data_IF_703644183375
#
_entry.id   IF_703644183375
#
_cell.length_a   1.000
_cell.length_b   1.000
_cell.length_c   1.000
_cell.angle_alpha   90.00
_cell.angle_beta   90.00
_cell.angle_gamma   90.00
#
_symmetry.space_group_name_H-M   'P 1'
#
loop_
_entity.id
_entity.type
_entity.pdbx_description
1 polymer ?
#
# COMPACT_ATOMS: atom_id res chain seq x y z
N UNK A 1 -2.07 -19.73 -10.39
CA UNK A 1 -3.33 -19.78 -9.31
C UNK A 1 -2.76 -18.36 -8.69
N UNK A 2 -1.34 -18.12 -8.48
CA UNK A 2 -1.47 -17.63 -7.49
C UNK A 2 -1.13 -16.09 -7.73
N UNK A 3 -1.49 -15.74 -9.29
CA UNK A 3 -1.70 -14.06 -9.77
C UNK A 3 -2.97 -13.94 -9.24
N UNK A 4 -4.07 -14.80 -9.59
CA UNK A 4 -5.73 -15.29 -9.64
C UNK A 4 -6.03 -15.16 -8.05
N UNK A 5 -5.25 -15.81 -6.59
CA UNK A 5 -5.49 -15.54 -5.33
C UNK A 5 -4.75 -14.65 -4.86
N UNK A 6 -3.76 -13.83 -5.30
CA UNK A 6 -4.04 -12.40 -4.67
C UNK A 6 -4.18 -11.21 -5.25
N UNK A 7 -5.08 -11.42 -6.42
CA UNK A 7 -6.18 -10.59 -7.47
C UNK A 7 -7.34 -10.82 -6.81
N UNK A 8 -7.69 -11.94 -6.48
CA UNK A 8 -9.10 -12.05 -5.40
C UNK A 8 -9.02 -11.52 -3.51
N UNK A 9 -7.77 -11.96 -3.10
CA UNK A 9 -7.03 -11.50 -2.51
C UNK A 9 -7.40 -9.67 -1.94
N UNK A 10 -7.10 -9.08 -3.13
CA UNK A 10 -7.07 -7.69 -3.25
C UNK A 10 -8.65 -7.54 -3.10
N UNK A 11 -9.32 -8.18 -4.37
CA UNK A 11 -10.79 -7.72 -4.34
C UNK A 11 -11.72 -7.97 -3.30
N UNK A 12 -11.14 -8.79 -2.60
CA UNK A 12 -12.00 -8.95 -0.82
C UNK A 12 -11.98 -8.26 0.01
N UNK A 13 -10.97 -7.65 0.07
CA UNK A 13 -10.38 -6.88 1.28
C UNK A 13 -10.43 -5.54 1.42
N UNK A 14 -11.11 -5.53 2.36
CA UNK A 14 -12.34 -4.23 2.64
C UNK A 14 -11.43 -3.19 2.89
N UNK A 15 -10.46 -2.89 3.68
CA UNK A 15 -9.81 -1.60 3.23
C UNK A 15 -9.05 -1.05 1.91
N UNK A 16 -9.05 -1.80 0.73
CA UNK A 16 -9.12 -1.43 -0.82
C UNK A 16 -10.28 -1.37 -0.80
N UNK A 17 -11.28 -1.86 -0.38
CA UNK A 17 -12.81 -1.97 -1.15
C UNK A 17 -13.19 -0.26 -1.11
N UNK A 18 -13.37 -0.17 0.30
CA UNK A 18 -13.56 1.01 1.18
C UNK A 18 -12.83 2.53 0.29
N UNK A 19 -11.74 2.10 0.33
CA UNK A 19 -10.29 3.46 -0.02
C UNK A 19 -10.58 3.91 -1.79
N UNK A 20 -11.13 2.17 -2.38
CA UNK A 20 -11.17 2.44 -3.76
C UNK A 20 -12.70 2.83 -4.12
N UNK A 21 -14.15 3.02 -3.33
CA UNK A 21 -14.92 3.92 -3.04
C UNK A 21 -15.27 5.24 -3.14
N UNK A 22 -14.57 5.52 -1.90
CA UNK A 22 -14.29 6.39 -2.11
C UNK A 22 -12.87 7.85 -2.43
N UNK A 23 -12.37 6.62 -3.31
CA UNK A 23 -11.47 7.34 -4.37
C UNK A 23 -10.17 8.04 -3.56
N UNK A 24 -10.01 7.49 -2.51
CA UNK A 24 -8.70 8.02 -2.28
C UNK A 24 -7.34 8.20 -3.15
N UNK A 25 -6.46 8.93 -2.84
CA UNK A 25 -5.37 9.32 -3.24
C UNK A 25 -4.52 7.66 -3.14
N UNK A 26 -4.21 7.37 -2.16
CA UNK A 26 -4.11 5.84 -2.05
C UNK A 26 -4.14 4.97 -3.27
N UNK A 27 -4.89 4.75 -3.72
CA UNK A 27 -5.66 4.17 -4.80
C UNK A 27 -5.09 4.32 -5.81
N UNK A 28 -4.90 5.38 -6.56
CA UNK A 28 -4.17 6.13 -7.59
C UNK A 28 -2.50 5.74 -7.38
N UNK A 29 -2.05 6.03 -6.51
CA UNK A 29 -0.78 5.92 -5.89
C UNK A 29 -0.59 4.01 -6.01
N UNK A 30 -1.04 3.49 -5.32
CA UNK A 30 -0.58 1.64 -5.42
C UNK A 30 -1.25 1.30 -6.91
N UNK A 31 -2.51 1.83 -7.59
CA UNK A 31 -2.42 1.32 -9.10
C UNK A 31 -0.99 1.72 -9.78
N UNK A 32 -0.67 2.51 -9.78
CA UNK A 32 0.69 3.45 -10.25
C UNK A 32 1.98 2.42 -10.00
N UNK A 33 1.81 2.13 -8.78
CA UNK A 33 3.26 1.42 -8.16
C UNK A 33 3.18 -0.19 -8.35
N UNK A 34 1.79 -0.89 -8.74
CA UNK A 34 1.48 -2.15 -9.28
C UNK A 34 1.53 -1.97 -10.38
N UNK A 35 1.31 -1.05 -11.58
CA UNK A 35 1.38 -0.90 -12.67
C UNK A 35 3.33 -1.06 -13.29
N UNK A 36 3.58 0.04 -12.13
CA UNK A 36 5.31 0.43 -12.46
C UNK A 36 6.27 -0.83 -12.03
N UNK A 37 6.14 -1.66 -11.19
CA UNK A 37 6.50 -2.87 -10.80
C UNK A 37 6.55 -3.53 -12.02
N UNK A 38 5.18 -4.12 -12.35
CA UNK A 38 5.00 -5.12 -13.38
C UNK A 38 5.32 -4.81 -15.06
N UNK A 39 5.94 -3.54 -14.92
CA UNK A 39 6.67 -2.83 -15.96
C UNK A 39 8.13 -3.21 -15.82
N UNK A 40 8.72 -2.92 -14.31
CA UNK A 40 10.00 -3.25 -14.58
C UNK A 40 10.19 -4.69 -14.21
N UNK A 41 9.66 -5.68 -13.59
CA UNK A 41 9.47 -6.79 -13.97
C UNK A 41 9.63 -7.18 -15.13
N UNK A 42 8.87 -6.85 -16.09
CA UNK A 42 8.70 -7.00 -17.93
C UNK A 42 10.11 -6.56 -18.44
N UNK A 43 11.03 -5.62 -17.62
CA UNK A 43 12.52 -4.96 -18.38
C UNK A 43 12.37 -3.95 -18.76
N UNK A 44 11.29 -3.01 -18.30
CA UNK A 44 11.01 -2.02 -19.06
C UNK A 44 10.80 -0.94 -18.03
N UNK A 45 12.02 -0.52 -17.48
CA UNK A 45 12.78 -0.06 -16.36
C UNK A 45 11.72 1.56 -16.86
N UNK A 46 12.33 2.35 -17.86
CA UNK A 46 11.64 4.05 -18.45
C UNK A 46 10.47 4.07 -18.23
N UNK A 47 9.76 3.01 -19.06
CA UNK A 47 8.20 3.07 -19.08
C UNK A 47 7.64 2.94 -17.22
N UNK A 48 8.15 1.51 -16.58
CA UNK A 48 8.11 1.79 -15.00
C UNK A 48 8.05 2.76 -14.18
N UNK A 49 9.11 3.84 -14.41
CA UNK A 49 9.42 4.85 -14.09
C UNK A 49 8.35 6.12 -14.36
N UNK A 50 8.19 6.07 -15.46
CA UNK A 50 6.69 7.13 -16.03
C UNK A 50 5.50 6.85 -14.89
N UNK A 51 5.42 5.50 -14.48
CA UNK A 51 3.91 5.25 -14.36
C UNK A 51 4.22 5.27 -13.04
N UNK A 52 5.21 5.04 -11.80
CA UNK A 52 5.08 5.63 -10.81
C UNK A 52 5.48 6.69 -10.71
N UNK A 53 6.27 7.65 -11.47
CA UNK A 53 6.01 9.51 -11.26
C UNK A 53 4.19 9.74 -11.56
N UNK A 54 3.72 9.14 -12.33
CA UNK A 54 2.35 9.50 -12.39
C UNK A 54 1.32 9.23 -11.68
N UNK A 55 2.08 8.17 -10.47
CA UNK A 55 1.51 7.92 -9.40
C UNK A 55 1.61 8.38 -8.25
N UNK A 56 3.12 8.91 -8.44
CA UNK A 56 3.40 10.04 -7.42
C UNK A 56 2.79 11.52 -7.21
N UNK A 57 2.50 12.03 -8.44
CA UNK A 57 1.47 13.06 -8.61
C UNK A 57 0.46 12.45 -8.50
N UNK A 58 -0.24 11.21 -7.99
CA UNK A 58 -1.38 11.25 -6.84
C UNK A 58 -1.28 11.53 -5.72
N UNK A 59 0.09 10.88 -5.09
CA UNK A 59 0.02 10.48 -3.47
C UNK A 59 1.89 10.22 -3.71
N UNK A 60 2.30 10.95 -2.96
CA UNK A 60 4.01 11.01 -2.55
C UNK A 60 4.46 10.03 -2.07
N UNK A 61 3.66 8.99 -1.71
CA UNK A 61 4.53 7.89 -1.23
C UNK A 61 4.80 6.36 -2.29
N UNK A 62 3.77 6.88 -3.54
CA UNK A 62 4.22 5.75 -4.55
C UNK A 62 5.90 5.54 -4.61
N UNK A 63 6.46 6.52 -4.75
CA UNK A 63 7.99 5.78 -4.62
C UNK A 63 8.45 5.13 -3.78
N UNK A 64 7.66 4.26 -2.72
CA UNK A 64 8.17 3.70 -2.26
C UNK A 64 8.10 2.45 -2.65
N UNK A 65 7.65 2.31 -3.49
CA UNK A 65 8.18 1.22 -4.52
C UNK A 65 9.58 1.19 -5.33
N UNK A 66 9.90 1.93 -5.59
CA UNK A 66 11.35 2.14 -5.65
C UNK A 66 12.23 1.41 -4.47
N UNK A 67 12.13 1.56 -3.23
CA UNK A 67 12.55 0.47 -2.38
C UNK A 67 11.89 -0.38 -2.62
N UNK A 68 11.10 -1.09 -2.76
CA UNK A 68 10.46 -2.47 -3.06
C UNK A 68 11.39 -3.19 -4.21
N UNK A 69 11.57 -2.57 -4.95
CA UNK A 69 12.12 -2.72 -6.64
C UNK A 69 13.74 -2.83 -6.00
N UNK A 70 14.39 -1.51 -5.28
CA UNK A 70 15.81 -2.46 -4.38
C UNK A 70 15.97 -2.95 -3.56
N UNK A 71 14.71 -3.14 -2.33
CA UNK A 71 15.25 -4.90 -1.76
C UNK A 71 14.93 -5.70 -2.77
N UNK A 72 13.91 -6.08 -3.88
CA UNK A 72 14.06 -7.30 -4.49
C UNK A 72 15.37 -7.64 -5.16
N UNK A 73 15.91 -6.65 -5.75
CA UNK A 73 17.40 -7.07 -6.48
C UNK A 73 18.25 -7.07 -5.85
N UNK A 74 18.43 -6.38 -4.25
CA UNK A 74 19.02 -6.86 -3.20
C UNK A 74 19.40 -8.27 -3.19
N UNK A 75 17.71 -9.25 -2.75
CA UNK A 75 17.38 -10.15 -2.51
C UNK A 75 17.75 -11.26 -3.71
N UNK A 76 17.44 -10.72 -4.99
CA UNK A 76 17.80 -11.67 -5.93
C UNK A 76 19.60 -11.87 -6.23
N UNK A 77 20.27 -10.26 -5.82
CA UNK A 77 21.63 -10.65 -6.22
C UNK A 77 22.22 -11.50 -4.60
N UNK A 78 21.64 -11.50 -3.85
CA UNK A 78 21.83 -12.31 -2.75
C UNK A 78 22.08 -14.06 -2.89
N UNK A 79 20.88 -14.22 -3.64
CA UNK A 79 20.83 -15.81 -4.24
C UNK A 79 21.46 -16.00 -5.77
N UNK A 80 21.95 -15.06 -7.01
CA UNK A 80 22.38 -15.52 -7.98
C UNK A 80 23.52 -15.08 -7.78
N UNK A 81 24.08 -14.10 -7.29
CA UNK A 81 25.29 -13.43 -6.76
C UNK A 81 25.66 -12.60 -8.49
N UNK A 82 24.69 -12.38 -9.45
CA UNK A 82 25.09 -11.91 -10.51
C UNK A 82 25.46 -10.49 -11.19
N UNK A 83 25.69 -10.19 -12.02
CA UNK A 83 26.49 -8.64 -11.83
C UNK A 83 25.37 -7.46 -11.64
N UNK A 84 25.84 -6.92 -10.31
CA UNK A 84 25.20 -5.84 -9.69
C UNK A 84 25.20 -4.69 -10.55
N UNK A 85 25.93 -4.26 -11.44
CA UNK A 85 25.84 -3.15 -12.18
C UNK A 85 24.96 -3.10 -13.06
N UNK A 86 24.34 -3.86 -13.61
CA UNK A 86 23.17 -4.32 -14.53
C UNK A 86 21.80 -4.02 -13.65
N UNK A 87 21.78 -4.43 -12.37
CA UNK A 87 20.45 -4.16 -11.76
C UNK A 87 20.13 -3.25 -11.48
N UNK A 88 21.44 -1.94 -10.63
CA UNK A 88 21.90 -0.91 -10.40
C UNK A 88 21.65 -0.32 -11.37
N UNK A 89 21.48 -0.21 -12.71
CA UNK A 89 21.52 0.79 -13.73
C UNK A 89 20.23 0.76 -13.99
N UNK A 90 19.24 -0.35 -13.99
CA UNK A 90 18.35 -0.34 -14.41
C UNK A 90 17.37 0.34 -13.48
N UNK A 91 17.41 -0.18 -11.80
CA UNK A 91 16.97 0.93 -10.63
C UNK A 91 17.24 2.02 -10.93
N UNK A 92 18.50 2.82 -11.51
CA UNK A 92 18.35 4.23 -11.41
C UNK A 92 17.59 4.52 -12.65
N UNK A 93 17.51 3.93 -13.69
CA UNK A 93 16.78 4.53 -14.87
C UNK A 93 15.30 4.30 -14.62
N UNK A 94 14.73 3.58 -13.82
CA UNK A 94 13.37 3.96 -13.49
C UNK A 94 13.19 5.09 -12.38
N UNK A 95 14.27 5.03 -10.99
CA UNK A 95 14.22 6.18 -10.25
C UNK A 95 14.20 7.26 -11.24
N UNK A 96 15.26 7.55 -12.13
CA UNK A 96 15.56 8.70 -12.76
C UNK A 96 13.98 9.04 -13.42
N UNK A 97 13.58 8.43 -14.84
CA UNK A 97 12.03 8.21 -15.05
C UNK A 97 10.80 8.67 -14.16
N UNK A 98 11.23 7.86 -12.91
CA UNK A 98 10.38 8.45 -11.94
C UNK A 98 10.50 9.42 -11.54
N UNK A 99 11.49 10.55 -11.39
CA UNK A 99 11.50 11.61 -11.17
C UNK A 99 11.52 12.63 -12.21
N UNK A 100 11.56 12.80 -13.01
CA UNK A 100 11.65 13.11 -14.09
C UNK A 100 10.17 13.23 -14.63
N UNK A 101 9.50 12.41 -14.46
CA UNK A 101 7.82 12.06 -14.80
C UNK A 101 7.19 12.75 -14.27
N UNK A 102 7.10 12.91 -12.71
CA UNK A 102 6.80 13.58 -11.47
C UNK A 102 7.21 15.06 -11.48
N UNK A 103 8.19 15.57 -11.36
CA UNK A 103 8.70 16.61 -11.93
C UNK A 103 7.74 17.39 -12.96
N UNK A 104 8.03 16.85 -14.30
CA UNK A 104 6.98 17.94 -15.44
C UNK A 104 5.91 17.32 -14.99
N UNK A 105 5.24 16.78 -14.54
CA UNK A 105 3.64 16.34 -14.22
C UNK A 105 3.07 17.38 -13.92
N UNK A 106 4.24 17.48 -12.22
CA UNK A 106 4.13 18.92 -11.24
C UNK A 106 4.21 20.34 -11.77
N UNK A 107 5.01 20.32 -12.93
CA UNK A 107 5.37 21.66 -13.40
C UNK A 107 4.07 21.85 -14.08
N UNK A 108 3.35 20.90 -14.87
CA UNK A 108 2.19 20.92 -15.75
C UNK A 108 1.34 21.50 -14.98
N UNK A 109 1.07 20.86 -14.26
CA UNK A 109 0.02 21.21 -12.99
C UNK A 109 -0.04 22.59 -12.61
N UNK A 110 1.17 23.02 -12.12
CA UNK A 110 1.33 24.27 -11.67
C UNK A 110 1.27 25.26 -12.71
N UNK A 111 1.06 25.12 -13.78
CA UNK A 111 0.45 25.67 -14.81
C UNK A 111 -0.76 26.11 -14.58
N UNK A 112 -1.74 25.05 -15.05
CA UNK A 112 -2.92 24.23 -14.52
C UNK A 112 -4.30 25.45 -13.16
N UNK A 113 -3.04 24.62 -12.83
CA UNK A 113 -4.04 25.10 -10.69
C UNK A 113 -2.52 25.32 -10.12
N UNK A 114 -2.19 26.66 -9.99
CA UNK A 114 -1.30 27.37 -9.16
C UNK A 114 -1.42 26.70 -8.08
N UNK A 115 0.00 26.17 -7.30
CA UNK A 115 -0.40 26.40 -5.33
C UNK A 115 -0.47 27.33 -4.75
N UNK A 116 -1.26 26.88 -4.31
CA UNK A 116 -1.79 27.84 -3.00
C UNK A 116 -1.93 27.04 -1.74
N UNK A 117 -1.78 28.15 -0.40
CA UNK A 117 -1.45 27.35 0.97
C UNK A 117 -2.52 28.36 1.66
N UNK A 118 -4.00 27.39 1.99
CA UNK A 118 -4.89 27.94 2.87
C UNK A 118 -4.31 28.45 4.23
N UNK A 119 -3.18 28.09 4.57
CA UNK A 119 -2.77 28.61 5.67
C UNK A 119 -2.09 30.05 5.53
N UNK A 120 -1.47 30.59 4.62
CA UNK A 120 -1.02 31.90 4.35
C UNK A 120 -1.84 32.81 3.38
N UNK A 121 -2.95 32.33 3.18
CA UNK A 121 -3.46 32.89 2.31
C UNK A 121 -3.20 33.13 0.88
N UNK A 122 -2.05 32.53 0.50
CA UNK A 122 -1.12 33.07 -0.96
C UNK A 122 -0.66 32.04 -1.38
N UNK A 123 -0.44 31.79 -2.86
CA UNK A 123 -0.03 31.34 -3.86
C UNK A 123 1.24 30.61 -3.07
N UNK A 124 2.13 29.58 -3.29
CA UNK A 124 3.05 29.02 -2.87
C UNK A 124 4.20 29.56 -3.96
N UNK A 125 5.45 30.06 -3.87
CA UNK A 125 6.66 30.53 -4.52
C UNK A 125 7.52 29.39 -5.32
N UNK A 126 8.34 29.64 -6.05
CA UNK A 126 9.17 28.74 -6.68
C UNK A 126 8.79 28.00 -7.88
N UNK A 127 7.67 27.99 -8.47
CA UNK A 127 7.45 26.77 -9.34
C UNK A 127 7.60 25.49 -8.60
N UNK A 128 7.57 24.47 -9.19
CA UNK A 128 7.49 23.00 -8.94
C UNK A 128 8.23 22.68 -7.61
N UNK A 129 9.85 23.42 -7.48
CA UNK A 129 10.96 22.88 -6.53
C UNK A 129 10.09 23.44 -5.31
N UNK A 130 9.35 25.11 -5.42
CA UNK A 130 8.80 25.34 -4.08
C UNK A 130 7.49 24.50 -3.89
N UNK A 131 7.03 23.84 -4.63
CA UNK A 131 5.61 23.00 -3.98
C UNK A 131 6.36 21.97 -3.57
N UNK A 132 7.52 21.22 -3.99
CA UNK A 132 7.98 20.49 -3.45
C UNK A 132 8.52 20.44 -1.68
N UNK A 133 9.00 21.34 -1.97
CA UNK A 133 9.69 22.21 -0.28
C UNK A 133 8.17 22.31 0.61
N UNK A 134 7.05 23.07 -0.09
CA UNK A 134 5.93 23.08 0.77
C UNK A 134 5.57 21.83 1.37
N UNK A 135 5.07 21.00 0.55
CA UNK A 135 4.27 19.49 0.63
C UNK A 135 5.74 19.04 1.52
N UNK A 136 6.96 18.90 1.70
CA UNK A 136 8.13 18.37 2.55
C UNK A 136 7.91 19.21 3.96
N UNK A 137 7.85 20.41 3.79
CA UNK A 137 7.89 21.31 5.38
C UNK A 137 6.27 20.80 5.74
N UNK A 138 5.52 20.99 5.35
CA UNK A 138 3.98 20.53 5.92
C UNK A 138 3.86 19.17 6.47
N UNK A 139 4.52 18.21 5.56
CA UNK A 139 4.53 16.31 5.86
C UNK A 139 5.80 16.94 7.32
N UNK A 140 6.64 17.30 7.18
CA UNK A 140 7.62 17.34 8.43
C UNK A 140 7.06 17.77 9.59
N UNK A 141 6.07 18.80 9.80
CA UNK A 141 5.33 18.78 10.77
C UNK A 141 4.00 17.83 11.48
N UNK A 142 4.01 17.29 10.48
CA UNK A 142 2.71 15.70 11.12
C UNK A 142 3.22 14.68 12.07
N UNK A 143 3.59 15.37 13.06
CA UNK A 143 4.17 14.02 14.37
C UNK A 143 3.33 14.63 15.47
N UNK A 144 3.41 13.36 15.74
CA UNK A 144 3.09 12.45 17.60
C UNK A 144 3.78 12.29 18.43
N UNK A 145 4.50 13.55 19.18
CA UNK A 145 5.60 12.93 20.14
C UNK A 145 5.44 12.45 21.16
N UNK A 146 4.23 12.16 21.58
CA UNK A 146 3.41 11.84 22.85
C UNK A 146 2.67 10.50 22.27
N UNK A 147 2.44 9.87 21.45
CA UNK A 147 2.34 9.02 20.70
C UNK A 147 1.07 9.39 19.96
N UNK A 148 0.42 8.02 19.39
CA UNK A 148 -0.92 8.23 18.34
C UNK A 148 -2.17 8.85 19.33
N UNK A 149 -2.90 9.62 18.61
CA UNK A 149 -3.96 9.89 19.61
C UNK A 149 -5.21 9.75 18.45
N UNK A 150 -6.45 9.38 18.86
CA UNK A 150 -7.82 9.23 17.96
C UNK A 150 -7.83 8.18 17.49
N UNK A 151 -7.75 8.11 15.56
CA UNK A 151 -7.68 7.03 14.64
C UNK A 151 -6.34 6.76 14.28
N UNK A 152 -5.08 7.66 14.65
CA UNK A 152 -4.03 7.22 14.75
C UNK A 152 -3.34 5.82 15.28
N UNK A 153 -2.48 5.30 14.76
CA UNK A 153 -1.33 3.89 15.61
C UNK A 153 -0.25 3.51 14.92
N UNK A 154 0.51 3.18 15.66
CA UNK A 154 2.01 3.05 15.18
C UNK A 154 1.97 1.92 13.96
N UNK A 155 3.24 1.67 13.19
CA UNK A 155 3.08 0.68 11.85
C UNK A 155 2.85 -0.53 12.51
N UNK A 156 3.57 -0.70 13.44
CA UNK A 156 3.43 -2.55 14.02
C UNK A 156 1.82 -2.47 14.21
N UNK A 157 0.96 -1.66 14.65
CA UNK A 157 -0.08 -2.05 15.60
C UNK A 157 -0.87 -2.54 14.34
N UNK A 158 -0.60 -1.35 13.05
CA UNK A 158 -1.73 -2.53 11.70
C UNK A 158 -1.29 -3.77 11.16
N UNK A 159 -0.30 -4.61 12.23
CA UNK A 159 -0.18 -5.74 11.64
C UNK A 159 -0.97 -6.66 12.31
N UNK A 160 -1.47 -6.53 13.85
CA UNK A 160 -1.99 -6.99 14.73
C UNK A 160 -3.48 -6.68 15.63
N UNK A 161 -3.34 -5.08 15.48
CA UNK A 161 -4.85 -4.29 15.85
C UNK A 161 -5.73 -4.13 14.83
N UNK A 162 -6.40 -4.90 15.26
CA UNK A 162 -7.92 -4.97 14.43
C UNK A 162 -8.88 -3.51 14.64
N UNK A 163 -8.46 -2.51 14.45
CA UNK A 163 -8.64 -1.10 15.09
C UNK A 163 -9.48 -0.62 13.90
N UNK A 164 -10.33 -0.87 13.20
CA UNK A 164 -11.19 0.00 12.11
C UNK A 164 -11.04 1.53 11.83
N UNK A 165 -11.24 2.15 11.31
CA UNK A 165 -11.98 3.11 10.96
C UNK A 165 -12.93 3.63 10.40
N UNK A 166 -14.17 4.52 11.00
CA UNK A 166 -15.39 4.53 10.65
C UNK A 166 -15.04 6.18 9.53
N UNK A 167 -15.25 6.09 8.29
CA UNK A 167 -15.32 7.23 7.30
C UNK A 167 -16.74 7.32 7.48
N UNK A 168 -17.73 6.68 7.12
CA UNK A 168 -19.33 7.05 7.31
C UNK A 168 -19.98 6.40 8.41
N UNK A 169 -20.69 6.60 8.55
CA UNK A 169 -21.79 5.98 9.58
C UNK A 169 -23.07 6.65 9.44
N UNK A 170 -24.16 6.25 9.13
CA UNK A 170 -25.55 6.73 8.75
C UNK A 170 -26.39 5.73 9.66
N UNK A 171 -27.36 6.15 10.37
CA UNK A 171 -28.12 5.38 11.44
C UNK A 171 -29.41 5.89 10.92
N UNK A 172 -30.08 4.93 10.65
CA UNK A 172 -31.44 5.60 10.09
C UNK A 172 -32.89 5.39 11.21
N UNK A 173 -32.22 4.79 12.78
CA UNK A 173 -33.02 5.28 13.79
C UNK A 173 -32.71 6.36 14.87
N UNK A 174 -31.85 7.24 14.45
CA UNK A 174 -31.70 8.84 14.53
C UNK A 174 -31.48 9.82 13.39
N UNK A 175 -33.13 10.11 12.48
CA UNK A 175 -32.58 10.95 11.53
C UNK A 175 -32.81 12.54 12.35
N UNK A 176 -31.79 12.83 11.55
CA UNK A 176 -31.80 14.72 11.74
C UNK A 176 -32.84 15.06 10.76
N UNK A 177 -33.65 15.92 10.95
CA UNK A 177 -34.43 16.69 10.25
C UNK A 177 -34.62 16.43 8.96
N UNK A 178 -33.58 16.84 8.43
CA UNK A 178 -33.35 17.00 6.84
C UNK A 178 -33.06 15.20 5.68
N UNK A 179 -33.04 14.39 6.99
CA UNK A 179 -33.43 12.91 6.50
C UNK A 179 -34.28 12.10 6.52
N UNK A 180 -35.67 12.64 6.45
CA UNK A 180 -37.31 11.42 6.68
C UNK A 180 -37.28 10.99 5.24
N UNK A 181 -36.43 10.56 3.77
CA UNK A 181 -36.54 9.56 3.40
C UNK A 181 -35.29 8.42 3.91
N UNK A 182 -35.86 7.23 3.71
CA UNK A 182 -35.21 6.03 4.29
C UNK A 182 -33.63 5.80 3.30
N UNK A 183 -32.77 6.42 4.16
CA UNK A 183 -31.13 6.29 3.49
C UNK A 183 -30.75 4.64 4.24
N UNK A 184 -30.42 3.95 3.17
CA UNK A 184 -30.19 2.59 3.69
C UNK A 184 -29.06 2.97 4.59
N UNK A 185 -28.61 1.51 6.18
CA UNK A 185 -27.61 1.96 6.83
C UNK A 185 -26.53 1.54 5.91
N UNK A 186 -26.12 2.89 5.98
CA UNK A 186 -24.23 2.48 5.54
C UNK A 186 -23.12 2.80 6.69
N UNK A 187 -22.36 1.83 6.59
CA UNK A 187 -21.10 1.94 7.80
C UNK A 187 -19.95 1.72 7.04
N UNK A 188 -19.02 2.47 6.21
CA UNK A 188 -18.01 2.52 5.88
C UNK A 188 -16.72 2.59 6.14
N UNK A 189 -16.34 1.44 6.96
CA UNK A 189 -15.80 0.44 7.24
C UNK A 189 -14.03 0.57 7.19
N UNK A 190 -13.26 1.34 7.15
CA UNK A 190 -11.80 0.71 6.73
C UNK A 190 -11.07 -0.20 7.64
N UNK A 191 -11.09 -1.37 7.26
CA UNK A 191 -10.44 -2.20 7.88
C UNK A 191 -9.73 -3.44 6.95
N UNK A 192 -8.60 -3.79 7.29
CA UNK A 192 -8.04 -5.36 6.80
C UNK A 192 -8.73 -6.14 7.06
N UNK A 193 -8.89 -7.30 5.80
CA UNK A 193 -9.70 -8.70 6.40
C UNK A 193 -8.96 -9.26 7.03
N UNK A 194 -9.56 -9.29 8.41
CA UNK A 194 -9.04 -10.26 9.39
C UNK A 194 -8.33 -11.68 9.03
N UNK A 195 -8.77 -12.69 8.24
CA UNK A 195 -8.48 -13.70 7.74
C UNK A 195 -7.43 -14.03 6.69
N UNK A 196 -7.28 -12.51 5.98
CA UNK A 196 -5.58 -12.14 5.18
C UNK A 196 -4.48 -11.61 6.56
N UNK A 197 -5.00 -10.86 7.31
CA UNK A 197 -3.78 -10.39 8.16
C UNK A 197 -3.71 -11.31 9.14
N UNK A 198 -4.64 -12.68 9.52
CA UNK A 198 -4.18 -13.76 10.08
C UNK A 198 -2.90 -14.26 9.62
N UNK A 199 -2.94 -14.49 8.10
CA UNK A 199 -1.69 -14.98 7.46
C UNK A 199 -0.66 -14.20 7.09
N UNK A 200 -0.61 -13.17 7.09
CA UNK A 200 0.29 -12.06 6.80
C UNK A 200 1.78 -12.42 7.72
N UNK A 201 1.44 -12.71 9.31
CA UNK A 201 3.33 -12.88 9.92
C UNK A 201 3.59 -14.51 9.37
N UNK A 202 2.95 -15.51 9.26
CA UNK A 202 3.15 -16.63 8.33
C UNK A 202 3.82 -16.71 7.22
N UNK A 203 2.94 -16.31 6.48
CA UNK A 203 3.33 -15.56 4.61
C UNK A 203 4.83 -14.92 5.02
N UNK A 204 4.96 -14.31 5.39
CA UNK A 204 6.27 -13.50 5.56
C UNK A 204 7.29 -14.19 5.67
N UNK A 205 7.63 -15.07 7.30
CA UNK A 205 8.51 -15.70 7.75
C UNK A 205 8.30 -16.60 6.45
N UNK A 206 7.65 -17.36 6.04
CA UNK A 206 7.53 -18.55 4.80
C UNK A 206 8.52 -17.85 3.89
N UNK A 207 7.70 -16.90 3.34
CA UNK A 207 9.00 -16.30 1.78
C UNK A 207 10.15 -16.11 2.55
N UNK A 208 10.37 -15.64 4.13
CA UNK A 208 11.81 -15.66 4.19
C UNK A 208 12.64 -16.29 4.57
N UNK A 209 11.62 -17.84 4.78
CA UNK A 209 12.37 -18.86 5.40
C UNK A 209 13.87 -19.37 3.89
N UNK A 210 13.28 -19.80 2.72
CA UNK A 210 14.57 -20.02 1.98
C UNK A 210 16.03 -19.05 2.16
N UNK A 211 15.65 -17.57 2.20
CA UNK A 211 16.64 -16.86 2.48
C UNK A 211 18.06 -17.36 3.66
N UNK A 212 17.52 -17.65 4.62
CA UNK A 212 17.63 -18.21 5.59
C UNK A 212 18.45 -19.30 5.55
N UNK A 213 18.65 -19.91 4.86
CA UNK A 213 19.35 -21.45 4.43
C UNK A 213 20.46 -21.84 4.07
N UNK A 214 21.51 -22.10 4.25
CA UNK A 214 22.95 -22.34 3.64
C UNK A 214 22.52 -22.41 1.85
N UNK A 215 21.50 -23.69 1.33
CA UNK A 215 21.28 -23.89 0.28
C UNK A 215 19.33 -23.91 0.56
N UNK A 216 19.17 -22.71 -0.41
CA UNK A 216 18.04 -22.28 -0.72
C UNK A 216 17.18 -22.99 -1.57
N UNK A 217 16.06 -23.81 -1.32
CA UNK A 217 15.27 -24.81 -2.14
C UNK A 217 14.65 -23.51 -2.96
N UNK A 218 14.35 -24.50 -4.08
CA UNK A 218 14.03 -23.34 -5.48
C UNK A 218 12.55 -22.32 -4.63
N UNK A 219 13.23 -21.01 -4.16
CA UNK A 219 12.78 -20.15 -3.59
C UNK A 219 11.92 -19.56 -4.87
N UNK A 220 10.40 -19.47 -4.58
CA UNK A 220 9.31 -19.25 -5.69
C UNK A 220 9.76 -17.24 -5.68
N UNK A 221 9.51 -17.00 -6.74
CA UNK A 221 10.01 -15.41 -7.03
C UNK A 221 8.72 -14.84 -6.43
N UNK A 222 7.71 -15.21 -6.49
CA UNK A 222 6.47 -14.84 -6.28
C UNK A 222 6.42 -14.61 -4.66
N UNK A 223 7.24 -15.38 -4.10
CA UNK A 223 7.29 -15.47 -2.41
C UNK A 223 8.51 -13.78 -2.16
N UNK A 224 9.57 -13.72 -3.00
CA UNK A 224 10.65 -12.75 -3.30
C UNK A 224 10.10 -11.53 -3.51
N UNK A 225 9.06 -11.44 -4.78
CA UNK A 225 8.28 -9.82 -5.26
C UNK A 225 7.65 -9.74 -3.71
N UNK A 226 6.78 -10.40 -2.83
CA UNK A 226 5.46 -10.31 -1.99
C UNK A 226 6.59 -9.43 -0.62
N UNK A 227 7.68 -10.33 -0.12
CA UNK A 227 8.00 -10.17 0.87
C UNK A 227 9.08 -8.38 0.32
N UNK A 228 9.81 -8.12 -0.23
CA UNK A 228 10.54 -7.09 -1.01
C UNK A 228 9.34 -6.22 -1.05
N UNK A 229 8.55 -6.30 -1.76
CA UNK A 229 7.36 -5.24 -1.60
C UNK A 229 6.85 -4.71 -0.32
N UNK A 230 6.53 -5.65 0.85
CA UNK A 230 5.91 -5.79 1.81
C UNK A 230 7.06 -4.69 2.76
N UNK A 231 8.65 -5.56 2.92
CA UNK A 231 9.98 -4.27 3.12
C UNK A 231 9.38 -3.38 2.88
N UNK A 232 9.91 -2.93 1.66
CA UNK A 232 10.16 -1.42 0.82
C UNK A 232 9.02 -0.47 0.83
N UNK A 233 7.49 -1.37 1.31
CA UNK A 233 6.80 0.02 1.52
C UNK A 233 6.31 0.05 3.05
N UNK A 234 6.48 -1.04 3.95
CA UNK A 234 6.24 -0.84 5.62
C UNK A 234 7.59 -0.35 6.07
N UNK A 235 8.55 -0.59 6.21
CA UNK A 235 9.56 -0.30 7.04
C UNK A 235 10.21 1.28 6.87
N UNK A 236 9.40 1.89 5.93
CA UNK A 236 10.01 3.54 5.67
C UNK A 236 9.06 3.90 6.79
N UNK A 237 7.47 3.56 6.88
CA UNK A 237 6.99 3.98 7.84
C UNK A 237 7.15 3.79 9.35
N UNK A 238 7.32 2.42 9.54
CA UNK A 238 8.32 2.02 11.14
C UNK A 238 9.53 3.17 11.14
N UNK A 239 10.68 3.22 10.05
CA UNK A 239 11.58 4.08 10.16
C UNK A 239 11.22 5.46 9.94
N UNK A 240 10.19 6.10 9.87
CA UNK A 240 9.52 7.58 10.08
C UNK A 240 9.15 7.81 11.55
N UNK A 241 8.57 6.43 12.29
CA UNK A 241 7.60 6.65 12.99
C UNK A 241 8.59 6.53 14.34
N UNK A 242 10.04 6.03 14.24
CA UNK A 242 10.66 5.50 15.15
C UNK A 242 11.58 7.08 15.19
N UNK A 243 11.89 7.78 13.78
CA UNK A 243 13.14 8.55 13.85
C UNK A 243 12.41 10.43 14.38
N UNK A 244 11.43 10.09 13.77
CA UNK A 244 10.46 11.40 13.48
C UNK A 244 9.00 11.44 14.44
N UNK A 245 8.93 10.16 15.11
CA UNK A 245 7.48 10.22 15.75
C UNK A 245 6.20 11.00 14.27
N UNK A 246 6.21 10.29 13.53
CA UNK A 246 5.54 10.96 12.34
C UNK A 246 4.24 10.17 12.85
N UNK A 247 3.11 10.63 13.00
CA UNK A 247 1.65 10.14 12.75
C UNK A 247 1.16 9.86 11.20
N UNK A 248 0.66 8.73 11.91
CA UNK A 248 0.24 7.78 10.94
C UNK A 248 -1.01 6.64 11.33
N UNK A 249 -1.58 6.12 10.04
CA UNK A 249 -2.75 5.73 10.35
C UNK A 249 -2.72 4.35 9.43
N UNK A 250 -4.43 3.34 10.03
CA UNK A 250 -4.18 2.16 9.24
C UNK A 250 -4.05 2.07 7.76
N UNK A 251 -4.60 3.43 7.26
CA UNK A 251 -5.34 3.42 5.98
C UNK A 251 -3.53 3.29 5.27
N UNK A 252 -2.15 3.76 5.93
CA UNK A 252 -1.29 3.75 5.14
C UNK A 252 -0.99 2.38 4.80
N UNK A 253 -1.23 1.43 4.99
CA UNK A 253 -1.62 -0.35 4.87
C UNK A 253 -2.14 -0.48 3.52
N UNK A 254 -2.66 0.08 2.94
CA UNK A 254 -3.21 0.53 1.40
C UNK A 254 -1.70 0.14 0.41
N UNK A 255 -0.79 0.83 0.29
CA UNK A 255 0.39 0.88 -0.14
C UNK A 255 0.41 -0.91 -0.33
N UNK A 256 1.01 -0.97 1.41
CA UNK A 256 1.94 -2.40 1.85
C UNK A 256 0.90 -3.44 1.31
N UNK A 257 -0.35 -3.63 1.23
CA UNK A 257 -1.32 -4.62 1.00
C UNK A 257 -1.11 -5.28 -0.21
N UNK A 258 -0.55 -5.19 -1.27
CA UNK A 258 -0.05 -5.57 -2.52
C UNK A 258 1.11 -7.28 -2.12
N UNK A 259 1.74 -6.36 -1.05
CA UNK A 259 3.21 -7.18 -0.83
C UNK A 259 2.59 -8.53 -0.06
N UNK A 260 1.34 -7.92 0.73
CA UNK A 260 0.90 -9.31 2.17
C UNK A 260 -0.16 -10.43 1.17
N UNK A 261 -0.81 -9.76 0.12
CA UNK A 261 -1.69 -10.77 -1.19
C UNK A 261 -0.59 -11.28 -1.61
N UNK A 262 0.61 -11.23 -1.91
CA UNK A 262 1.55 -11.68 -2.61
C UNK A 262 1.91 -13.08 -2.01
N UNK A 263 2.38 -12.61 -0.30
CA UNK A 263 2.72 -13.59 0.22
C UNK A 263 2.08 -14.43 1.04
N UNK A 264 0.33 -14.26 0.80
CA UNK A 264 -0.26 -15.08 1.71
C UNK A 264 -0.65 -16.01 0.17
N UNK A 265 -1.08 -15.69 -0.86
CA UNK A 265 -0.85 -16.60 -1.61
C UNK A 265 -0.05 -17.25 -1.86
N UNK A 266 1.35 -17.10 -1.94
CA UNK A 266 2.17 -17.80 -1.68
C UNK A 266 2.24 -18.70 -1.04
N UNK A 267 1.98 -18.27 0.18
CA UNK A 267 1.63 -19.72 1.21
C UNK A 267 0.79 -20.87 1.46
N UNK A 268 -0.52 -20.38 0.70
CA UNK A 268 -1.60 -20.93 0.67
C UNK A 268 -1.26 -22.04 -0.66
N UNK A 269 -0.70 -21.55 -1.23
CA UNK A 269 -0.13 -22.39 -2.86
C UNK A 269 0.53 -23.71 -2.11
N UNK A 270 1.46 -23.91 -0.79
CA UNK A 270 2.15 -24.56 -0.47
C UNK A 270 1.20 -25.49 0.65
N UNK A 271 -0.13 -24.96 1.31
CA UNK A 271 -0.41 -26.20 2.19
C UNK A 271 -0.61 -27.43 1.48
N UNK A 272 -0.79 -27.81 0.13
CA UNK A 272 -0.65 -28.97 -0.25
C UNK A 272 -2.31 -29.60 -0.16
N UNK A 273 -1.66 -31.18 0.45
CA UNK A 273 -3.15 -31.98 0.40
C UNK A 273 -4.45 -31.39 1.57
N UNK A 274 -4.15 -30.56 2.36
CA UNK A 274 -4.94 -29.92 3.29
C UNK A 274 -5.76 -29.08 2.99
N UNK A 275 -6.29 -29.64 1.32
CA UNK A 275 -7.42 -28.29 0.82
C UNK A 275 -8.54 -28.13 1.67
N UNK A 276 -8.87 -29.03 2.40
CA UNK A 276 -10.16 -28.39 3.31
C UNK A 276 -9.76 -27.50 4.18
N UNK A 277 -8.68 -27.17 4.77
CA UNK A 277 -8.25 -25.59 5.82
C UNK A 277 -8.33 -24.91 4.59
N UNK A 278 -7.35 -24.73 3.60
CA UNK A 278 -7.17 -23.88 2.34
C UNK A 278 -8.93 -23.63 1.92
N UNK A 279 -9.81 -24.32 1.83
CA UNK A 279 -11.59 -23.73 1.57
C UNK A 279 -11.98 -22.90 2.47
N UNK A 280 -11.89 -23.70 4.19
CA UNK A 280 -12.55 -23.08 4.93
C UNK A 280 -12.02 -21.21 5.60
N UNK A 281 -10.67 -21.54 5.03
CA UNK A 281 -9.70 -20.05 4.99
C UNK A 281 -10.51 -18.70 4.03
N UNK A 282 -10.89 -19.87 2.51
CA UNK A 282 -11.03 -18.97 1.53
C UNK A 282 -12.21 -18.66 1.90
N UNK A 283 -13.74 -19.41 2.24
CA UNK A 283 -14.85 -19.25 3.15
C UNK A 283 -14.61 -18.01 3.75
N UNK A 284 -13.87 -17.95 5.00
CA UNK A 284 -14.10 -16.93 5.75
C UNK A 284 -13.35 -15.57 5.33
N UNK A 285 -12.36 -15.00 4.09
CA UNK A 285 -12.03 -14.29 3.38
C UNK A 285 -13.26 -13.37 2.52
N UNK A 286 -14.53 -14.70 2.05
CA UNK A 286 -15.46 -14.18 1.48
C UNK A 286 -16.74 -14.00 2.24
N UNK A 287 -16.28 -14.56 3.17
CA UNK A 287 -17.89 -14.13 4.78
C UNK A 287 -16.85 -12.91 5.05
N UNK A 288 -15.82 -12.75 5.24
CA UNK A 288 -15.34 -10.89 6.18
C UNK A 288 -15.83 -10.71 4.82
N UNK A 289 -15.37 -10.32 3.41
CA UNK A 289 -15.59 -9.58 2.43
C UNK A 289 -17.46 -9.09 2.71
N UNK A 290 -18.20 -10.01 2.41
CA UNK A 290 -19.91 -9.99 2.69
C UNK A 290 -20.20 -9.22 3.83
N UNK A 291 -19.78 -9.53 4.95
CA UNK A 291 -20.02 -8.98 6.34
C UNK A 291 -19.48 -7.34 6.46
N UNK A 292 -18.12 -7.10 6.20
CA UNK A 292 -17.74 -5.42 6.06
C UNK A 292 -18.26 -4.89 5.00
N UNK A 293 -18.87 -5.09 4.33
CA UNK A 293 -19.59 -4.68 2.83
C UNK A 293 -20.23 -3.23 3.63
N UNK A 294 -20.09 -1.87 3.13
CA UNK A 294 -20.41 -0.87 3.32
C UNK A 294 -21.88 -0.92 3.58
N UNK A 295 -22.72 -1.65 3.09
CA UNK A 295 -24.11 -1.75 2.85
C UNK A 295 -24.76 -2.97 3.58
N UNK A 296 -24.10 -3.64 4.05
CA UNK A 296 -24.56 -4.73 4.98
C UNK A 296 -25.16 -3.93 6.51
N UNK A 297 -26.25 -4.53 6.39
CA UNK A 297 -27.26 -3.93 7.86
C UNK A 297 -26.58 -4.73 8.75
N UNK A 298 -25.70 -3.66 9.74
CA UNK A 298 -25.15 -4.21 10.97
C UNK A 298 -26.94 -4.52 12.11
N UNK A 299 -26.94 -5.19 12.95
CA UNK A 299 -27.78 -5.22 13.80
C UNK A 299 -27.53 -4.22 14.92
#
# INVERSE_FOLDING_TARGET
>A
WLGLGAAALMACDNLLLVHSRIATLDIYATAGMVWGAVLYLRNRPLLAGAVIGLGASAKEVAPYVLFALAILELLRWVRTRDEVATRVGRLLACAVASALSFFVLLTVMGWIAPPYSPQTGKRVPGGALGHIGHILTYASGQTSPHGPHGIASYPWDWLVDIKPITYLQINPLHPTSALNNIEPAVHFLGLISPPILLLTLPGLLFAAWPLLRRRPPSTSEVGIVGLAWFLGTFLPYVAMSVIQSRTSYLYYMVIVMPGIYLVVAHLVARIGPRRKLVLLWMVSVLAAAVVLYPFTPLP
#
